data_IF_085890415734
#
_entry.id   IF_085890415734
#
_cell.length_a   1.000
_cell.length_b   1.000
_cell.length_c   1.000
_cell.angle_alpha   90.00
_cell.angle_beta   90.00
_cell.angle_gamma   90.00
#
_symmetry.space_group_name_H-M   'P 1'
#
loop_
_entity.id
_entity.type
_entity.pdbx_description
1 polymer ?
#
# COMPACT_ATOMS: atom_id res chain seq x y z
N UNK A 1 31.95 34.71 1.25
CA UNK A 1 31.07 34.20 0.04
C UNK A 1 30.33 33.53 0.40
N UNK A 2 29.09 33.53 0.74
CA UNK A 2 28.05 32.36 1.45
C UNK A 2 27.96 31.91 0.36
N UNK A 3 28.42 30.17 0.24
CA UNK A 3 27.94 29.28 -0.58
C UNK A 3 26.16 29.26 -0.55
N UNK A 4 25.43 29.30 -1.65
CA UNK A 4 23.81 29.25 -1.54
C UNK A 4 24.41 27.53 -2.24
N UNK A 5 23.87 27.10 -1.32
CA UNK A 5 24.04 25.94 -1.39
C UNK A 5 22.15 25.76 -2.01
N UNK A 6 21.53 25.53 -3.22
CA UNK A 6 20.18 25.19 -3.52
C UNK A 6 19.54 24.64 -2.22
N UNK A 7 18.79 25.04 -1.59
CA UNK A 7 17.89 24.53 -0.39
C UNK A 7 17.13 23.00 -1.19
N UNK A 8 18.13 21.88 -0.49
CA UNK A 8 17.51 20.90 -1.18
C UNK A 8 16.40 20.41 -0.61
N UNK A 9 15.31 20.81 -2.19
CA UNK A 9 13.62 20.50 -1.99
C UNK A 9 13.89 19.27 -0.53
N UNK A 10 12.98 19.41 -0.18
CA UNK A 10 12.86 18.33 1.14
C UNK A 10 12.36 17.40 0.85
N UNK A 11 13.01 16.14 0.71
CA UNK A 11 12.29 14.96 0.00
C UNK A 11 10.88 14.61 0.86
N UNK A 12 10.08 14.94 0.46
CA UNK A 12 8.52 14.37 0.78
C UNK A 12 8.45 12.92 0.55
N UNK A 13 8.78 12.14 1.68
CA UNK A 13 8.21 10.53 0.78
C UNK A 13 7.01 9.91 0.88
N UNK A 14 6.34 9.40 -0.29
CA UNK A 14 5.15 8.88 -0.15
C UNK A 14 4.97 7.65 -0.78
N UNK A 15 4.48 6.89 0.10
CA UNK A 15 4.23 5.32 -0.18
C UNK A 15 2.97 4.73 -0.27
N UNK A 16 3.03 4.45 -1.76
CA UNK A 16 1.71 4.12 -2.14
C UNK A 16 1.67 2.28 -2.13
N UNK A 17 0.74 2.17 -1.34
CA UNK A 17 0.72 0.80 -0.96
C UNK A 17 -0.32 0.04 -1.10
N UNK A 18 -0.59 -1.34 -1.51
CA UNK A 18 -1.72 -1.89 -1.21
C UNK A 18 -1.86 -2.83 0.15
N UNK A 19 -3.58 -3.45 0.75
CA UNK A 19 -3.45 -4.14 1.54
C UNK A 19 -2.87 -5.52 1.99
N UNK A 20 -1.95 -6.08 2.44
CA UNK A 20 -1.32 -6.57 2.57
C UNK A 20 -0.07 -6.87 1.58
N UNK A 21 0.65 -5.93 1.26
CA UNK A 21 1.97 -5.42 0.73
C UNK A 21 3.27 -5.22 1.81
N UNK A 22 3.04 -6.09 3.18
CA UNK A 22 3.65 -5.82 4.24
C UNK A 22 4.38 -3.67 4.47
N UNK A 23 3.15 -2.94 3.95
CA UNK A 23 3.18 -1.91 4.55
C UNK A 23 3.47 -1.10 6.17
N UNK A 24 2.75 -2.39 6.70
CA UNK A 24 2.80 -1.93 8.06
C UNK A 24 4.23 -2.31 8.82
N UNK A 25 4.70 -3.00 8.24
CA UNK A 25 6.29 -3.90 8.42
C UNK A 25 7.00 -2.62 8.41
N UNK A 26 6.78 -2.08 6.91
CA UNK A 26 7.71 -1.21 6.28
C UNK A 26 7.86 -0.02 6.88
N UNK A 27 6.90 0.40 7.40
CA UNK A 27 6.70 1.79 8.14
C UNK A 27 7.24 1.62 9.68
N UNK A 28 6.95 0.25 10.41
CA UNK A 28 7.83 0.03 11.42
C UNK A 28 9.44 -0.13 11.74
N UNK A 29 10.07 -0.45 10.00
CA UNK A 29 11.14 -0.43 9.67
C UNK A 29 11.94 1.09 10.17
N UNK A 30 11.13 2.14 9.42
CA UNK A 30 11.22 3.40 9.73
C UNK A 30 10.69 4.42 10.65
N UNK A 31 9.64 4.02 11.45
CA UNK A 31 8.51 4.67 12.49
C UNK A 31 9.24 5.14 13.66
N UNK A 32 10.87 5.03 13.67
CA UNK A 32 11.89 5.92 14.93
C UNK A 32 12.75 6.31 14.55
N UNK A 33 12.97 6.22 12.77
CA UNK A 33 14.43 7.36 12.24
C UNK A 33 13.91 8.59 12.63
N UNK A 34 15.46 8.91 12.98
CA UNK A 34 15.27 10.96 13.77
C UNK A 34 15.09 11.47 12.21
N UNK A 35 15.56 11.80 11.40
CA UNK A 35 15.37 12.46 10.01
C UNK A 35 13.34 12.47 9.84
N UNK A 36 13.39 11.51 10.23
CA UNK A 36 11.08 11.09 9.72
C UNK A 36 10.64 11.39 10.08
N UNK A 37 9.21 11.62 10.09
CA UNK A 37 7.72 12.35 10.58
C UNK A 37 7.07 11.08 9.91
N UNK A 38 6.89 9.89 10.38
CA UNK A 38 5.72 8.76 10.18
C UNK A 38 4.32 10.34 9.94
N UNK A 39 3.78 9.68 8.90
CA UNK A 39 1.62 9.89 9.07
C UNK A 39 1.18 8.87 8.36
N UNK A 40 0.57 8.00 9.21
CA UNK A 40 0.27 6.72 8.88
C UNK A 40 -1.01 6.71 8.37
N UNK A 41 -0.81 6.05 6.95
CA UNK A 41 -2.42 5.83 6.27
C UNK A 41 -3.64 6.87 6.28
N UNK A 42 -3.62 8.30 6.43
CA UNK A 42 -4.42 8.82 6.76
C UNK A 42 -5.40 9.27 5.36
N UNK A 43 -5.35 8.39 4.38
CA UNK A 43 -6.76 8.24 3.29
C UNK A 43 -7.33 6.82 3.13
N UNK A 44 -6.75 5.75 4.69
CA UNK A 44 -7.23 4.91 4.58
C UNK A 44 -9.15 4.80 5.31
N UNK A 45 -9.13 5.48 6.26
CA UNK A 45 -10.90 6.03 6.17
C UNK A 45 -11.27 6.76 5.49
N UNK A 46 -11.08 7.38 4.56
CA UNK A 46 -11.98 8.01 3.83
C UNK A 46 -12.34 7.05 2.47
N UNK A 47 -10.90 6.27 2.20
CA UNK A 47 -11.46 5.39 1.27
C UNK A 47 -12.09 3.77 1.43
N UNK A 48 -12.20 3.28 2.57
CA UNK A 48 -12.74 2.04 2.86
C UNK A 48 -13.78 2.15 4.37
N UNK A 49 -13.84 3.10 5.19
CA UNK A 49 -14.54 3.33 5.86
C UNK A 49 -15.48 4.61 6.26
N UNK A 50 -15.53 5.87 5.27
CA UNK A 50 -15.79 7.10 5.23
C UNK A 50 -16.76 7.56 4.44
N UNK A 51 -17.04 8.22 4.27
CA UNK A 51 -18.87 8.41 3.51
C UNK A 51 -18.01 8.66 1.91
N UNK A 52 -16.88 8.66 1.49
CA UNK A 52 -16.65 8.48 0.31
C UNK A 52 -16.39 6.85 -0.33
N UNK A 53 -16.26 6.32 0.74
CA UNK A 53 -15.40 4.76 0.26
C UNK A 53 -15.97 4.18 -0.72
N UNK A 54 -14.97 3.56 -1.54
CA UNK A 54 -15.16 2.44 -2.74
C UNK A 54 -16.70 1.93 -2.67
N UNK A 55 -16.66 0.98 -1.74
CA UNK A 55 -17.57 0.01 -1.26
C UNK A 55 -19.41 0.64 -1.93
N UNK A 56 -19.59 1.79 -1.86
CA UNK A 56 -20.54 2.74 -2.22
C UNK A 56 -20.75 2.17 -3.72
N UNK A 57 -19.47 1.96 -4.38
CA UNK A 57 -20.12 1.74 -5.97
C UNK A 57 -20.14 0.17 -6.64
N UNK A 58 -19.82 -0.49 -5.51
CA UNK A 58 -19.48 -2.14 -5.98
C UNK A 58 -20.66 -2.67 -5.30
N UNK A 59 -21.00 -3.86 -6.09
CA UNK A 59 -21.23 -5.09 -5.81
C UNK A 59 -21.39 -5.62 -4.48
N UNK A 60 -21.74 -6.51 -4.08
CA UNK A 60 -21.28 -6.73 -2.02
C UNK A 60 -21.94 -7.97 -1.79
N UNK A 61 -21.79 -9.26 -1.26
CA UNK A 61 -23.08 -9.67 -0.78
C UNK A 61 -23.88 -8.98 0.57
N UNK A 62 -24.88 -9.22 0.49
CA UNK A 62 -25.67 -8.87 1.96
C UNK A 62 -24.95 -8.81 3.20
N UNK A 63 -23.89 -9.95 3.59
CA UNK A 63 -23.15 -9.84 4.54
C UNK A 63 -22.81 -9.20 4.84
N UNK A 64 -21.73 -8.30 3.87
CA UNK A 64 -20.97 -7.26 3.96
C UNK A 64 -21.76 -6.20 3.97
N UNK A 65 -22.48 -5.92 3.55
CA UNK A 65 -23.46 -4.37 3.77
C UNK A 65 -24.41 -4.14 4.92
N UNK A 66 -23.90 -5.72 5.60
CA UNK A 66 -24.91 -5.32 7.28
C UNK A 66 -23.45 -5.29 8.05
N UNK A 67 -22.11 -5.71 7.96
CA UNK A 67 -21.56 -5.55 8.60
C UNK A 67 -21.35 -3.90 8.35
N UNK A 68 -21.36 -3.45 7.13
CA UNK A 68 -21.05 -1.92 6.79
C UNK A 68 -21.89 -1.41 7.54
N UNK A 69 -23.37 -1.43 7.68
CA UNK A 69 -24.10 -0.46 8.53
C UNK A 69 -23.87 -1.26 9.83
N UNK A 70 -23.45 -1.65 10.32
CA UNK A 70 -23.09 -1.52 11.57
C UNK A 70 -21.81 -0.69 12.37
N UNK A 71 -20.75 -0.90 11.70
CA UNK A 71 -19.48 -0.26 11.42
C UNK A 71 -20.10 1.28 11.54
N UNK A 72 -20.79 1.40 10.50
CA UNK A 72 -21.56 3.05 10.34
C UNK A 72 -22.04 3.75 11.40
N UNK A 73 -22.41 2.77 12.67
CA UNK A 73 -23.21 3.53 13.88
C UNK A 73 -21.92 3.04 14.97
N UNK A 74 -21.21 2.19 15.33
CA UNK A 74 -20.25 2.05 16.04
C UNK A 74 -19.35 3.03 16.87
N UNK A 75 -19.02 2.87 18.39
CA UNK A 75 -18.50 3.99 18.41
C UNK A 75 -16.93 4.03 17.87
N UNK A 76 -16.87 2.37 17.72
CA UNK A 76 -15.05 2.22 17.06
C UNK A 76 -15.12 2.82 15.91
N UNK A 77 -15.64 2.81 14.96
CA UNK A 77 -15.31 3.69 14.15
C UNK A 77 -15.78 5.06 13.72
N UNK A 78 -16.52 5.53 14.55
CA UNK A 78 -17.27 7.44 15.09
C UNK A 78 -16.36 8.16 14.45
N UNK A 79 -14.73 7.97 14.42
CA UNK A 79 -13.88 8.91 14.12
C UNK A 79 -13.64 8.55 12.37
N UNK A 80 -13.61 7.55 12.14
CA UNK A 80 -13.47 7.13 10.90
C UNK A 80 -14.40 7.06 9.74
N UNK A 81 -15.30 7.49 9.93
CA UNK A 81 -16.89 7.55 9.09
C UNK A 81 -17.23 8.76 8.82
N UNK A 82 -16.61 10.04 9.58
CA UNK A 82 -16.07 11.05 9.15
C UNK A 82 -15.06 11.84 7.86
N UNK A 83 -14.33 10.69 7.88
CA UNK A 83 -13.12 11.29 7.22
C UNK A 83 -13.37 11.36 5.61
N UNK A 84 -13.18 12.44 5.02
CA UNK A 84 -13.66 12.40 3.85
C UNK A 84 -12.13 12.39 3.13
N UNK A 85 -11.50 12.42 1.60
CA UNK A 85 -10.63 12.50 1.04
C UNK A 85 -9.98 14.15 1.14
N UNK A 86 -11.05 15.22 1.02
CA UNK A 86 -10.76 16.20 1.33
C UNK A 86 -10.06 16.63 2.77
N UNK A 87 -10.65 15.74 3.26
CA UNK A 87 -9.96 16.25 4.79
C UNK A 87 -9.02 15.17 5.37
N UNK A 88 -8.79 14.22 4.43
CA UNK A 88 -7.29 13.31 4.51
C UNK A 88 -6.05 14.35 3.65
N UNK A 89 -6.19 14.86 2.45
CA UNK A 89 -5.73 16.04 1.99
C UNK A 89 -5.08 17.33 2.55
N UNK A 90 -6.20 17.74 3.48
CA UNK A 90 -5.66 18.99 4.38
C UNK A 90 -4.62 18.22 5.47
N UNK A 91 -5.02 17.07 6.19
CA UNK A 91 -3.74 16.58 7.03
C UNK A 91 -2.56 16.46 6.73
N UNK A 92 -2.77 15.93 5.40
CA UNK A 92 -1.50 15.05 4.67
C UNK A 92 -0.40 16.91 4.59
N UNK A 93 -1.50 17.94 3.98
CA UNK A 93 -0.29 19.38 3.67
C UNK A 93 -0.03 19.82 4.73
N UNK A 94 -1.02 19.39 6.15
CA UNK A 94 -0.53 20.40 7.47
C UNK A 94 0.79 19.24 8.13
N UNK A 95 0.76 18.25 7.87
CA UNK A 95 1.91 17.41 8.40
C UNK A 95 2.63 17.07 7.48
N UNK A 96 2.99 17.47 6.26
CA UNK A 96 3.89 18.36 5.39
C UNK A 96 4.67 19.53 6.02
N UNK A 97 3.94 20.57 6.27
CA UNK A 97 4.07 21.98 7.03
C UNK A 97 4.78 21.66 8.12
N UNK A 98 4.24 21.02 8.98
CA UNK A 98 4.71 20.62 10.22
C UNK A 98 6.35 20.05 10.33
N UNK A 99 6.40 18.82 9.45
CA UNK A 99 7.92 18.15 9.06
C UNK A 99 8.76 18.56 8.80
N UNK A 100 8.53 19.79 8.18
CA UNK A 100 9.28 20.86 6.91
C UNK A 100 9.63 21.88 7.98
N UNK A 101 8.94 22.19 9.10
CA UNK A 101 9.30 23.09 10.14
C UNK A 101 10.58 22.92 10.75
N UNK A 102 10.55 21.83 11.05
CA UNK A 102 10.97 20.31 11.96
C UNK A 102 12.53 19.53 11.35
N UNK A 103 12.69 20.25 9.85
CA UNK A 103 13.45 19.92 8.79
C UNK A 103 13.61 18.44 9.03
N UNK A 104 12.43 17.38 9.13
CA UNK A 104 12.15 16.23 8.98
C UNK A 104 11.30 15.91 7.94
N UNK A 105 11.99 14.71 7.21
CA UNK A 105 10.72 14.48 5.86
C UNK A 105 9.26 13.29 6.44
N UNK A 106 8.47 14.06 5.63
CA UNK A 106 7.17 13.26 5.70
C UNK A 106 7.30 11.78 4.79
N UNK A 107 7.04 10.97 5.58
CA UNK A 107 6.50 9.52 4.85
C UNK A 107 5.31 9.70 5.26
N UNK A 108 4.29 9.23 3.93
CA UNK A 108 3.15 8.61 3.98
C UNK A 108 2.57 7.15 3.48
N UNK A 109 1.46 6.58 3.61
CA UNK A 109 1.16 4.82 3.36
C UNK A 109 0.20 4.33 3.01
N UNK A 110 -0.37 5.25 2.23
CA UNK A 110 -1.57 4.69 1.05
C UNK A 110 -2.17 5.60 0.20
N UNK A 111 -2.21 4.82 -0.84
CA UNK A 111 -2.84 5.66 -2.30
C UNK A 111 -4.45 5.79 -2.32
N UNK A 112 -4.87 7.02 -2.11
CA UNK A 112 -6.22 7.37 -2.67
C UNK A 112 -6.37 7.16 -3.80
N UNK A 113 -6.78 6.22 -4.43
CA UNK A 113 -6.77 6.04 -5.98
C UNK A 113 -8.17 5.91 -6.57
N UNK A 114 -8.43 7.12 -7.60
CA UNK A 114 -10.02 8.30 -8.13
C UNK A 114 -10.55 7.04 -8.92
N UNK A 115 -9.74 5.72 -9.54
CA UNK A 115 -10.71 5.04 -10.51
C UNK A 115 -11.73 3.74 -9.45
N UNK A 116 -12.43 4.10 -10.00
CA UNK A 116 -13.84 3.11 -9.73
C UNK A 116 -13.88 2.11 -10.13
N UNK A 117 -13.54 1.86 -11.34
CA UNK A 117 -13.74 0.62 -12.24
C UNK A 117 -11.95 0.23 -13.12
N UNK A 118 -11.07 -0.78 -12.63
CA UNK A 118 -10.04 -1.16 -13.34
C UNK A 118 -9.88 -2.33 -14.13
N UNK A 119 -11.63 -2.33 -14.89
CA UNK A 119 -11.56 -3.42 -15.84
C UNK A 119 -11.90 -2.55 -16.96
N UNK A 120 -11.40 -1.59 -17.51
CA UNK A 120 -10.84 -1.29 -18.74
C UNK A 120 -10.01 -1.91 -19.10
N UNK A 121 -10.14 -2.37 -20.56
CA UNK A 121 -8.69 -3.25 -21.26
C UNK A 121 -8.52 -2.47 -21.98
N UNK A 122 -7.19 -2.01 -22.30
CA UNK A 122 -6.71 -1.16 -23.57
C UNK A 122 -7.02 -1.72 -24.96
N UNK A 123 -8.05 -1.40 -25.59
CA UNK A 123 -8.48 -1.53 -26.85
C UNK A 123 -7.67 -1.28 -27.59
N UNK A 124 -7.00 -1.98 -28.46
CA UNK A 124 -6.03 -2.30 -29.21
C UNK A 124 -6.31 -1.46 -30.33
N UNK A 125 -5.95 -0.08 -29.89
CA UNK A 125 -6.12 0.94 -31.15
C UNK A 125 -4.79 1.79 -31.66
N UNK A 126 -4.36 1.53 -32.67
CA UNK A 126 -3.42 2.67 -33.75
C UNK A 126 -3.48 4.11 -33.60
N UNK A 127 -3.78 4.74 -32.32
CA UNK A 127 -4.00 5.99 -31.73
C UNK A 127 -2.60 5.81 -30.80
N UNK A 128 -1.59 7.15 -31.07
CA UNK A 128 -1.12 7.08 -30.25
C UNK A 128 -1.99 7.34 -28.59
N UNK A 129 -1.13 6.31 -27.64
CA UNK A 129 -1.77 6.02 -26.56
C UNK A 129 -1.95 7.94 -25.46
N UNK A 130 -3.03 7.32 -24.88
CA UNK A 130 -3.64 8.81 -24.71
C UNK A 130 -2.50 9.16 -23.24
N UNK A 131 -2.15 10.33 -22.97
CA UNK A 131 -1.51 10.79 -21.83
C UNK A 131 -2.18 10.26 -20.44
N UNK A 132 -1.80 9.47 -19.66
CA UNK A 132 -2.24 8.68 -18.62
C UNK A 132 -3.35 9.97 -17.63
N UNK A 133 -4.46 9.68 -17.19
CA UNK A 133 -4.79 10.51 -16.17
C UNK A 133 -4.54 10.39 -15.01
N UNK A 134 -4.57 11.80 -13.96
CA UNK A 134 -3.76 11.72 -12.59
C UNK A 134 -5.06 10.33 -12.00
N UNK A 135 -4.50 8.90 -11.33
CA UNK A 135 -5.00 8.02 -11.16
C UNK A 135 -5.80 8.25 -9.68
N UNK A 136 -5.31 9.40 -8.96
CA UNK A 136 -5.18 9.53 -7.59
C UNK A 136 -6.15 10.38 -7.20
N UNK A 137 -6.61 11.06 -6.02
CA UNK A 137 -7.56 11.69 -5.32
C UNK A 137 -6.65 12.72 -5.24
N UNK A 138 -5.08 12.63 -5.38
CA UNK A 138 -4.31 13.98 -4.87
C UNK A 138 -4.00 14.80 -6.12
N UNK A 139 -3.93 16.28 -5.89
CA UNK A 139 -3.14 17.43 -6.62
C UNK A 139 -2.21 17.13 -7.39
N UNK A 140 -1.83 17.07 -8.35
CA UNK A 140 -0.60 16.71 -9.61
C UNK A 140 0.19 17.82 -9.03
N UNK A 141 0.06 19.03 -8.47
CA UNK A 141 0.92 19.87 -7.97
C UNK A 141 1.76 19.44 -6.57
N UNK A 142 0.72 18.64 -6.06
CA UNK A 142 1.45 18.00 -4.98
C UNK A 142 2.19 16.68 -4.91
N UNK A 143 1.49 15.88 -6.18
CA UNK A 143 2.31 14.61 -5.92
C UNK A 143 3.55 15.05 -7.14
N UNK A 144 4.10 16.28 -7.86
CA UNK A 144 4.79 16.58 -8.48
C UNK A 144 5.89 16.84 -7.12
N UNK A 145 5.63 17.01 -6.33
CA UNK A 145 6.81 17.17 -4.87
C UNK A 145 7.48 15.86 -4.33
N UNK A 146 6.50 14.99 -4.90
CA UNK A 146 6.74 13.82 -3.76
C UNK A 146 7.89 12.71 -4.15
N UNK A 147 8.73 11.94 -3.61
CA UNK A 147 9.53 10.98 -3.84
C UNK A 147 8.88 9.77 -3.88
N UNK A 148 8.24 9.39 -4.96
CA UNK A 148 7.00 8.48 -4.68
C UNK A 148 7.80 6.96 -4.41
N UNK A 149 6.89 5.89 -3.44
CA UNK A 149 7.76 4.90 -3.26
C UNK A 149 6.25 3.67 -3.76
N UNK A 150 6.49 2.65 -4.13
CA UNK A 150 5.48 2.19 -4.59
C UNK A 150 5.71 0.40 -4.54
N UNK A 151 4.92 0.12 -2.78
CA UNK A 151 4.90 -1.46 -2.67
C UNK A 151 3.95 -2.31 -3.03
N UNK A 152 4.71 -3.26 -3.63
CA UNK A 152 4.20 -4.03 -4.64
C UNK A 152 4.23 -5.55 -3.56
N UNK A 153 3.75 -6.63 -4.01
CA UNK A 153 4.00 -8.16 -3.18
C UNK A 153 2.99 -9.03 -4.27
N UNK A 154 3.87 -10.35 -4.34
CA UNK A 154 3.43 -11.35 -5.23
C UNK A 154 1.92 -11.63 -4.61
N UNK A 155 0.97 -11.73 -6.08
CA UNK A 155 -0.31 -12.19 -6.13
C UNK A 155 -0.91 -12.96 -4.78
N UNK A 156 -0.14 -14.63 -5.29
CA UNK A 156 -0.11 -15.69 -4.56
C UNK A 156 0.01 -15.51 -3.03
N UNK A 157 0.47 -14.24 -2.75
CA UNK A 157 0.68 -13.82 -1.03
C UNK A 157 -0.29 -12.60 -0.75
N UNK A 158 -0.61 -12.09 -1.52
CA UNK A 158 -1.44 -10.72 -1.15
C UNK A 158 -3.42 -11.23 -1.20
N UNK A 159 -3.60 -12.09 -1.99
CA UNK A 159 -4.93 -12.46 -2.25
C UNK A 159 -5.19 -13.63 -1.14
N UNK A 160 -4.43 -14.63 -1.22
CA UNK A 160 -4.87 -15.10 -0.03
C UNK A 160 -5.41 -15.00 1.55
N UNK A 161 -4.21 -13.79 1.82
CA UNK A 161 -3.65 -13.52 3.14
C UNK A 161 -4.80 -12.10 3.07
N UNK A 162 -5.30 -11.60 2.23
CA UNK A 162 -6.51 -10.73 2.23
C UNK A 162 -7.89 -11.25 2.12
N UNK A 163 -8.15 -12.66 1.75
CA UNK A 163 -9.49 -13.94 1.76
C UNK A 163 -9.19 -13.74 3.38
N UNK A 164 -8.47 -14.50 4.01
CA UNK A 164 -8.10 -15.13 5.58
C UNK A 164 -8.80 -14.02 6.35
N UNK A 165 -8.86 -12.33 6.37
CA UNK A 165 -9.14 -11.67 7.29
C UNK A 165 -10.03 -10.85 6.55
N UNK A 166 -10.53 -10.66 5.22
CA UNK A 166 -11.44 -9.80 4.59
C UNK A 166 -13.04 -11.04 4.89
N UNK A 167 -13.02 -12.10 4.44
CA UNK A 167 -14.19 -12.90 4.86
C UNK A 167 -14.71 -13.21 6.47
N UNK A 168 -13.47 -12.43 7.53
CA UNK A 168 -14.03 -12.67 8.46
C UNK A 168 -14.18 -11.22 9.35
N UNK A 169 -13.84 -10.26 8.66
CA UNK A 169 -13.68 -9.08 9.08
C UNK A 169 -14.97 -7.86 8.69
N UNK A 170 -15.16 -8.45 7.02
CA UNK A 170 -16.35 -7.68 6.14
C UNK A 170 -17.56 -8.92 5.79
N UNK A 171 -17.23 -9.72 6.09
CA UNK A 171 -17.57 -11.19 5.44
C UNK A 171 -17.92 -10.71 3.80
N UNK A 172 -16.90 -10.52 3.24
CA UNK A 172 -16.81 -10.58 2.24
C UNK A 172 -16.38 -11.96 1.17
N UNK A 173 -17.37 -11.97 -0.13
CA UNK A 173 -17.45 -12.89 -0.91
C UNK A 173 -16.52 -12.77 -1.43
N UNK A 174 -15.39 -13.72 -2.11
CA UNK A 174 -14.17 -13.52 -2.88
C UNK A 174 -14.95 -13.30 -4.50
N UNK A 175 -16.06 -13.29 -4.59
CA UNK A 175 -16.67 -12.73 -5.71
C UNK A 175 -17.22 -11.26 -5.77
N UNK A 176 -17.32 -10.87 -4.51
CA UNK A 176 -17.58 -9.82 -3.90
C UNK A 176 -16.73 -8.34 -5.10
N UNK A 177 -17.08 -7.60 -5.16
CA UNK A 177 -15.86 -6.72 -6.32
C UNK A 177 -14.84 -5.67 -5.30
N UNK A 178 -15.50 -5.74 -4.06
CA UNK A 178 -14.77 -4.74 -3.22
C UNK A 178 -13.63 -5.79 -2.83
N UNK A 179 -13.78 -7.19 -3.21
CA UNK A 179 -12.70 -8.03 -2.80
C UNK A 179 -11.36 -7.93 -3.72
N UNK A 180 -12.22 -8.22 -5.39
CA UNK A 180 -10.94 -7.64 -6.28
C UNK A 180 -10.08 -6.06 -6.43
N UNK A 181 -11.49 -5.01 -5.90
CA UNK A 181 -10.77 -3.18 -5.68
C UNK A 181 -9.59 -3.66 -4.50
N UNK A 182 -9.76 -3.96 -3.51
CA UNK A 182 -8.83 -4.40 -2.63
C UNK A 182 -7.48 -5.22 -2.79
N UNK A 183 -7.23 -5.81 -3.54
CA UNK A 183 -6.42 -7.00 -4.03
C UNK A 183 -5.95 -6.65 -5.31
N UNK A 184 -6.33 -6.17 -6.36
CA UNK A 184 -5.70 -5.87 -7.55
C UNK A 184 -4.82 -4.78 -7.78
N UNK A 185 -3.40 -5.32 -8.72
CA UNK A 185 -2.66 -4.55 -8.99
C UNK A 185 -2.32 -3.44 -9.69
N UNK A 186 -3.86 -3.64 -10.06
CA UNK A 186 -4.30 -2.62 -11.41
C UNK A 186 -4.19 -1.04 -11.21
N UNK A 187 -4.69 -0.57 -10.06
CA UNK A 187 -4.36 0.73 -9.02
C UNK A 187 -2.76 0.62 -9.21
N UNK A 188 -1.76 0.13 -8.46
CA UNK A 188 -0.50 0.44 -8.66
C UNK A 188 0.19 0.61 -9.82
N UNK A 189 -0.23 -0.35 -11.10
CA UNK A 189 0.48 -0.45 -12.27
C UNK A 189 -0.39 1.29 -13.25
N UNK A 190 -1.91 1.43 -13.05
CA UNK A 190 -1.95 2.68 -13.47
C UNK A 190 -1.18 3.54 -13.01
N UNK A 191 -0.92 3.94 -11.54
CA UNK A 191 -0.24 4.67 -11.02
C UNK A 191 1.44 5.00 -11.39
N UNK A 192 2.07 3.43 -11.38
CA UNK A 192 3.16 3.72 -11.73
C UNK A 192 3.39 4.28 -13.32
N UNK A 193 3.15 3.77 -14.22
CA UNK A 193 2.85 4.28 -15.49
C UNK A 193 2.15 5.73 -15.92
N UNK A 194 1.70 6.37 -14.64
CA UNK A 194 1.07 7.79 -14.41
C UNK A 194 2.40 8.78 -14.19
N UNK A 195 2.94 8.30 -13.12
CA UNK A 195 4.32 8.84 -12.97
C UNK A 195 5.67 8.68 -13.29
N UNK A 196 6.26 7.69 -14.06
CA UNK A 196 6.89 7.67 -15.09
C UNK A 196 6.23 8.63 -16.30
N UNK A 197 5.13 8.40 -16.49
CA UNK A 197 5.31 9.31 -17.59
C UNK A 197 5.62 10.80 -17.24
N UNK A 198 5.18 11.43 -16.18
CA UNK A 198 5.34 12.51 -15.49
C UNK A 198 6.48 12.54 -15.67
N UNK A 199 7.34 11.78 -15.15
CA UNK A 199 9.09 11.71 -14.71
C UNK A 199 9.41 12.15 -16.06
N UNK A 200 9.18 11.68 -17.22
CA UNK A 200 9.51 11.57 -18.65
C UNK A 200 9.56 12.99 -19.44
N UNK A 201 8.23 13.25 -19.48
CA UNK A 201 7.83 14.29 -19.74
C UNK A 201 7.74 16.18 -19.59
N UNK A 202 8.49 15.90 -18.30
CA UNK A 202 8.11 17.43 -17.38
C UNK A 202 9.59 17.79 -17.60
N UNK A 203 9.40 18.93 -18.67
CA UNK A 203 10.89 19.91 -18.48
C UNK A 203 11.11 20.07 -17.26
N UNK A 204 10.69 20.50 -16.50
CA UNK A 204 10.54 21.26 -15.30
C UNK A 204 11.32 20.28 -14.28
N UNK A 205 12.01 19.98 -13.54
CA UNK A 205 12.59 19.13 -12.76
C UNK A 205 11.91 18.66 -11.59
N UNK A 206 10.78 18.89 -11.38
CA UNK A 206 9.85 18.78 -10.07
C UNK A 206 9.80 17.11 -9.88
N UNK A 207 9.55 16.57 -10.67
CA UNK A 207 8.82 15.07 -11.17
C UNK A 207 9.76 14.13 -10.02
N UNK A 208 9.64 13.47 -9.19
CA UNK A 208 11.06 11.98 -9.45
C UNK A 208 10.25 11.14 -9.76
N UNK A 209 11.41 10.48 -10.36
CA UNK A 209 11.34 8.86 -10.36
C UNK A 209 10.65 8.04 -9.77
N UNK A 210 9.50 7.16 -9.85
CA UNK A 210 8.86 6.25 -8.54
C UNK A 210 9.94 5.45 -8.20
N UNK A 211 10.23 5.23 -6.71
CA UNK A 211 11.07 3.43 -6.64
C UNK A 211 9.77 2.61 -6.43
N UNK A 212 10.10 1.41 -7.05
CA UNK A 212 9.32 0.36 -6.49
C UNK A 212 9.96 -0.58 -6.17
N UNK A 213 9.32 -0.95 -4.76
CA UNK A 213 10.01 -2.08 -3.58
C UNK A 213 8.84 -3.20 -3.52
N UNK A 214 9.60 -4.44 -3.90
CA UNK A 214 8.79 -5.37 -3.45
C UNK A 214 8.96 -5.97 -2.15
N UNK A 215 7.95 -6.23 -0.96
CA UNK A 215 7.49 -6.80 0.20
C UNK A 215 8.45 -8.07 0.53
N UNK A 216 8.52 -8.67 -0.46
CA UNK A 216 9.44 -9.93 -0.48
C UNK A 216 10.69 -9.22 0.40
N UNK A 217 11.37 -8.32 -0.42
CA UNK A 217 12.79 -7.61 0.21
C UNK A 217 12.51 -7.12 1.06
N UNK A 218 11.30 -6.23 1.18
CA UNK A 218 11.46 -6.04 2.99
C UNK A 218 11.33 -7.31 3.99
N UNK A 219 11.09 -8.25 3.88
CA UNK A 219 11.16 -9.27 5.03
C UNK A 219 12.53 -10.27 5.20
N UNK A 220 13.19 -10.31 3.58
CA UNK A 220 14.03 -11.24 3.39
C UNK A 220 15.28 -10.82 3.15
N UNK A 221 15.17 -9.55 2.72
CA UNK A 221 16.47 -8.63 2.50
C UNK A 221 16.59 -7.43 2.91
N UNK A 222 15.87 -7.42 3.83
CA UNK A 222 15.42 -5.67 4.71
C UNK A 222 17.23 -5.39 4.62
N UNK A 223 18.22 -5.90 4.96
CA UNK A 223 19.47 -4.57 5.20
C UNK A 223 19.73 -4.54 4.30
N UNK A 224 19.90 -4.96 3.19
CA UNK A 224 20.07 -4.56 1.66
C UNK A 224 19.13 -3.55 0.92
N UNK A 225 17.67 -4.17 1.38
CA UNK A 225 17.30 -3.11 0.98
C UNK A 225 17.20 -1.51 1.45
N UNK A 226 16.92 -1.73 2.70
CA UNK A 226 16.75 -0.55 3.95
C UNK A 226 18.65 0.41 3.31
N UNK A 227 19.43 -0.52 3.26
CA UNK A 227 20.87 0.20 2.81
C UNK A 227 20.71 0.89 1.92
N UNK A 228 20.33 0.43 1.08
CA UNK A 228 20.03 0.76 -0.51
C UNK A 228 19.07 2.19 -0.86
N UNK A 229 17.68 1.80 0.05
CA UNK A 229 16.54 3.03 -0.03
C UNK A 229 17.34 3.89 1.04
N UNK A 230 17.62 3.83 2.08
CA UNK A 230 18.49 5.35 2.75
C UNK A 230 19.28 5.81 1.89
N UNK A 231 20.65 5.49 1.03
CA UNK A 231 21.37 5.92 0.21
C UNK A 231 20.38 6.77 -0.85
N UNK A 232 19.32 6.03 -1.39
CA UNK A 232 18.72 6.89 -2.80
C UNK A 232 17.82 8.05 -1.98
N UNK A 233 17.70 8.07 -0.56
CA UNK A 233 16.43 9.02 -0.19
C UNK A 233 17.24 9.86 0.78
N UNK A 234 18.73 9.42 0.66
CA UNK A 234 19.73 10.57 1.46
C UNK A 234 19.74 10.71 2.80
N UNK A 235 19.27 9.00 3.42
CA UNK A 235 18.97 8.93 4.95
C UNK A 235 20.13 8.48 5.37
N UNK A 236 20.11 8.12 7.14
CA UNK A 236 21.35 7.56 7.70
C UNK A 236 20.43 6.22 8.09
N UNK A 237 20.70 4.73 7.42
CA UNK A 237 20.71 3.99 7.36
C UNK A 237 21.03 3.14 9.20
N UNK A 238 21.54 3.72 9.68
CA UNK A 238 21.35 3.12 10.99
C UNK A 238 20.30 4.05 12.10
N UNK A 239 19.42 4.85 11.21
CA UNK A 239 17.82 5.02 11.73
C UNK A 239 17.27 3.79 11.41
N UNK A 240 17.12 3.19 10.81
CA UNK A 240 16.52 1.87 10.73
C UNK A 240 16.43 1.12 11.74
N UNK A 241 15.25 0.51 11.64
CA UNK A 241 14.98 -0.33 13.15
C UNK A 241 14.29 -2.12 12.70
N UNK A 242 15.14 -3.06 12.59
CA UNK A 242 14.80 -4.07 12.69
C UNK A 242 14.39 -5.24 14.07
N UNK A 243 14.56 -4.82 14.98
CA UNK A 243 13.84 -4.78 15.96
C UNK A 243 13.76 -3.94 16.86
N UNK A 244 12.61 -4.41 17.70
CA UNK A 244 11.50 -3.40 18.62
C UNK A 244 11.09 -4.68 19.72
N UNK A 245 10.93 -3.49 20.90
CA UNK A 245 10.16 -4.08 21.93
C UNK A 245 8.91 -5.15 21.63
N UNK A 246 8.72 -6.13 21.73
CA UNK A 246 7.44 -6.82 21.72
C UNK A 246 6.26 -6.32 22.86
N UNK A 247 5.02 -5.94 22.37
CA UNK A 247 4.19 -5.31 23.02
C UNK A 247 3.17 -6.11 23.52
N UNK A 248 3.25 -6.17 25.24
CA UNK A 248 2.19 -7.04 25.66
C UNK A 248 0.72 -6.94 25.00
N UNK A 249 -0.05 -8.07 25.50
CA UNK A 249 -1.83 -7.99 24.53
C UNK A 249 -2.78 -6.84 25.06
N UNK A 250 -2.07 -6.24 26.15
CA UNK A 250 -3.27 -5.01 26.88
C UNK A 250 -2.92 -3.64 26.03
N UNK A 251 -1.64 -3.66 25.57
CA UNK A 251 -1.12 -2.46 25.00
C UNK A 251 -1.51 -2.40 23.68
N UNK A 252 -2.32 -3.49 23.01
CA UNK A 252 -2.66 -3.22 21.18
C UNK A 252 -3.54 -2.00 21.63
N UNK A 253 -3.76 -2.11 19.85
CA UNK A 253 -4.70 -0.90 19.75
C UNK A 253 -6.03 -1.89 19.90
N UNK A 254 -7.22 -0.89 20.20
CA UNK A 254 -8.07 -1.15 20.92
C UNK A 254 -9.48 -1.30 19.24
N UNK A 255 -8.80 -1.00 18.35
CA UNK A 255 -9.50 -0.75 16.83
C UNK A 255 -9.13 -2.23 16.61
N UNK A 256 -10.32 -2.98 16.28
CA UNK A 256 -10.68 -4.60 15.59
C UNK A 256 -10.25 -4.70 14.61
N UNK A 257 -9.99 -4.15 13.62
CA UNK A 257 -9.34 -3.98 11.88
C UNK A 257 -8.06 -3.49 12.26
N UNK A 258 -7.51 -2.66 12.77
CA UNK A 258 -6.33 -2.39 13.19
C UNK A 258 -5.62 -3.71 13.75
N UNK A 259 -6.14 -4.62 14.29
CA UNK A 259 -5.31 -5.45 15.74
C UNK A 259 -5.72 -6.50 13.63
N UNK A 260 -6.45 -6.66 13.53
CA UNK A 260 -6.71 -7.80 12.54
C UNK A 260 -6.05 -7.76 11.35
N UNK A 261 -5.86 -6.51 10.82
CA UNK A 261 -4.35 -6.23 9.81
C UNK A 261 -2.79 -6.49 10.16
N UNK A 262 -2.58 -5.82 11.47
CA UNK A 262 -1.11 -5.87 12.35
C UNK A 262 -0.95 -6.90 13.56
N UNK A 263 -1.75 -8.15 13.43
CA UNK A 263 -1.57 -8.63 14.66
C UNK A 263 0.02 -9.49 15.20
N UNK A 264 -0.06 -9.97 13.83
CA UNK A 264 1.56 -10.52 13.36
C UNK A 264 2.75 -10.07 14.04
N UNK A 265 2.50 -8.39 13.76
CA UNK A 265 3.39 -7.41 13.75
C UNK A 265 3.58 -6.60 15.20
N UNK A 266 2.56 -6.76 15.91
CA UNK A 266 2.15 -6.41 17.04
C UNK A 266 2.85 -7.43 18.18
N UNK A 267 2.54 -8.56 17.89
CA UNK A 267 3.38 -9.88 18.37
C UNK A 267 4.77 -9.92 18.08
N UNK A 268 5.53 -9.39 16.93
CA UNK A 268 6.67 -9.36 17.05
C UNK A 268 7.89 -8.86 17.59
N UNK A 269 8.92 -9.33 17.71
CA UNK A 269 9.96 -8.58 18.56
C UNK A 269 11.01 -7.95 16.99
N UNK A 270 10.91 -8.12 16.17
CA UNK A 270 11.26 -7.77 15.17
C UNK A 270 10.69 -8.66 14.09
N UNK A 271 11.51 -7.58 12.98
CA UNK A 271 11.70 -8.61 11.39
C UNK A 271 11.63 -10.19 11.76
N UNK A 272 9.94 -10.84 11.42
CA UNK A 272 10.03 -12.19 11.31
C UNK A 272 10.25 -12.93 10.02
N UNK A 273 11.37 -13.27 9.58
CA UNK A 273 11.52 -14.55 8.60
C UNK A 273 10.55 -15.66 8.78
N UNK A 274 9.45 -16.22 8.10
CA UNK A 274 8.67 -17.16 8.53
C UNK A 274 9.84 -18.83 7.70
N UNK A 275 10.22 -19.38 9.06
CA UNK A 275 10.61 -20.56 8.54
C UNK A 275 10.24 -21.52 7.50
N UNK A 276 9.80 -21.59 6.02
CA UNK A 276 9.17 -22.36 5.12
C UNK A 276 8.49 -21.93 4.45
N UNK A 277 8.26 -20.73 4.44
CA UNK A 277 7.39 -19.81 3.46
C UNK A 277 8.34 -19.96 2.13
N UNK A 278 7.84 -20.29 0.54
CA UNK A 278 8.53 -20.29 -0.17
C UNK A 278 9.03 -18.79 -0.66
N UNK A 279 10.31 -19.21 -1.17
CA UNK A 279 11.20 -17.66 -1.73
C UNK A 279 10.44 -17.67 -3.01
N UNK A 280 9.79 -16.01 -3.17
CA UNK A 280 9.19 -15.86 -4.46
C UNK A 280 9.17 -16.61 -5.95
N UNK A 281 10.34 -16.68 -6.01
CA UNK A 281 10.96 -17.00 -7.28
C UNK A 281 10.91 -18.96 -7.49
N UNK A 282 10.14 -19.33 -6.28
CA UNK A 282 9.66 -21.20 -6.07
C UNK A 282 8.05 -21.16 -5.84
N UNK A 283 7.46 -19.67 -6.03
CA UNK A 283 5.98 -20.15 -5.85
C UNK A 283 5.22 -20.97 -7.02
N UNK A 284 5.29 -22.16 -7.06
CA UNK A 284 4.08 -23.22 -7.63
C UNK A 284 2.75 -22.93 -7.03
N UNK A 285 2.37 -21.95 -8.52
CA UNK A 285 1.43 -21.92 -8.47
C UNK A 285 -0.16 -23.06 -7.91
N UNK A 286 0.11 -24.56 -8.34
CA UNK A 286 -0.24 -25.66 -8.55
C UNK A 286 -0.58 -25.76 -6.99
N UNK A 287 0.65 -26.10 -6.64
CA UNK A 287 1.08 -26.56 -4.62
C UNK A 287 0.34 -25.70 -3.93
N UNK A 288 0.30 -24.42 -4.15
CA UNK A 288 -0.23 -22.82 -3.32
C UNK A 288 -1.82 -23.46 -3.29
N UNK A 289 -2.71 -23.58 -4.84
CA UNK A 289 -3.52 -24.28 -5.01
C UNK A 289 -4.59 -24.96 -4.19
N UNK A 290 -3.26 -26.36 -4.18
CA UNK A 290 -4.11 -27.74 -3.09
C UNK A 290 -3.77 -26.99 -1.50
N UNK A 291 -2.89 -26.30 -1.15
CA UNK A 291 -2.82 -25.79 0.24
C UNK A 291 -3.94 -24.80 0.58
N UNK A 292 -4.43 -23.66 -0.58
CA UNK A 292 -5.83 -22.88 -0.19
C UNK A 292 -7.08 -24.28 -1.06
N UNK A 293 -7.21 -25.07 -1.16
CA UNK A 293 -8.15 -25.89 -1.46
C UNK A 293 -8.34 -26.79 0.17
N UNK A 294 -7.31 -27.14 0.96
CA UNK A 294 -7.21 -27.63 2.26
C UNK A 294 -7.53 -26.85 3.02
N UNK A 295 -7.35 -25.39 2.97
CA UNK A 295 -7.04 -24.31 4.30
C UNK A 295 -8.98 -23.68 3.89
N UNK A 296 -9.57 -23.80 2.80
CA UNK A 296 -10.68 -22.44 2.72
C UNK A 296 -11.60 -23.39 2.03
N UNK A 297 -11.65 -25.01 1.30
CA UNK A 297 -12.07 -25.46 0.73
C UNK A 297 -12.24 -25.60 -0.57
N UNK A 298 -12.46 -26.68 -1.73
CA UNK A 298 -11.98 -26.86 -3.01
C UNK A 298 -12.71 -25.46 -3.62
N UNK A 299 -13.94 -25.20 -3.73
CA UNK A 299 -14.54 -24.36 -4.31
C UNK A 299 -14.09 -22.71 -4.19
N UNK A 300 -13.15 -22.29 -2.78
CA UNK A 300 -12.85 -20.93 -2.69
C UNK A 300 -11.13 -21.13 -2.92
N UNK A 301 -10.49 -22.67 -2.47
CA UNK A 301 -9.23 -22.61 -3.27
C UNK A 301 -9.14 -22.49 -4.43
N UNK A 302 -10.02 -22.83 -5.74
CA UNK A 302 -10.25 -23.00 -6.97
C UNK A 302 -9.95 -21.39 -7.21
N UNK A 303 -11.17 -20.02 -6.62
CA UNK A 303 -11.07 -18.89 -7.01
C UNK A 303 -10.22 -18.19 -6.85
N UNK A 304 -9.60 -18.71 -5.60
CA UNK A 304 -7.95 -17.85 -5.58
C UNK A 304 -6.93 -18.16 -6.48
N UNK A 305 -6.69 -18.59 -6.83
CA UNK A 305 -6.11 -19.43 -7.84
C UNK A 305 -6.09 -18.42 -8.99
N UNK A 306 -7.57 -18.44 -9.55
CA UNK A 306 -8.41 -17.44 -10.87
C UNK A 306 -8.32 -15.57 -10.36
N UNK A 307 -8.02 -15.81 -9.28
CA UNK A 307 -7.62 -14.33 -8.92
C UNK A 307 -6.18 -13.83 -9.50
N UNK A 308 -5.52 -14.81 -8.79
CA UNK A 308 -4.26 -14.85 -8.25
C UNK A 308 -3.56 -14.90 -10.03
N UNK A 309 -3.71 -15.45 -10.76
CA UNK A 309 -3.67 -16.28 -12.57
C UNK A 309 -3.79 -14.23 -12.77
N UNK A 310 -5.31 -14.05 -12.53
CA UNK A 310 -5.89 -12.91 -13.35
C UNK A 310 -4.81 -11.63 -12.81
N UNK A 311 -4.12 -11.22 -11.82
CA UNK A 311 -3.30 -10.40 -11.18
C UNK A 311 -1.28 -10.52 -11.79
N UNK A 312 -1.42 -11.57 -12.34
CA UNK A 312 0.43 -12.11 -12.67
C UNK A 312 0.35 -11.03 -13.61
N UNK A 313 -0.26 -10.80 -14.67
CA UNK A 313 0.68 -9.71 -15.16
C UNK A 313 0.56 -8.22 -15.28
N UNK A 314 -0.13 -7.76 -14.11
CA UNK A 314 0.03 -6.38 -13.83
C UNK A 314 1.16 -6.88 -12.36
N UNK A 315 1.40 -7.38 -11.86
CA UNK A 315 2.45 -7.44 -10.98
C UNK A 315 4.11 -7.83 -12.26
N UNK A 316 4.07 -8.46 -12.59
CA UNK A 316 5.33 -9.04 -13.71
C UNK A 316 5.88 -7.77 -13.96
N UNK A 317 4.66 -6.69 -14.69
CA UNK A 317 5.01 -5.17 -15.30
C UNK A 317 5.45 -4.42 -13.99
N UNK A 318 4.51 -4.47 -13.17
CA UNK A 318 5.25 -3.71 -11.79
C UNK A 318 6.75 -4.06 -11.12
N UNK A 319 7.00 -5.32 -10.87
CA UNK A 319 7.91 -5.73 -11.11
C UNK A 319 8.84 -5.93 -11.77
N UNK A 320 9.16 -5.85 -13.51
CA UNK A 320 9.94 -4.94 -13.99
C UNK A 320 10.47 -3.70 -13.54
N UNK A 321 10.47 -3.00 -12.63
CA UNK A 321 10.61 -1.67 -12.27
C UNK A 321 11.05 -1.77 -11.29
N UNK A 322 10.99 -3.03 -10.28
CA UNK A 322 11.67 -3.25 -8.91
C UNK A 322 12.67 -2.65 -8.73
N UNK A 323 13.01 -2.00 -7.45
CA UNK A 323 14.46 -1.03 -7.25
C UNK A 323 15.60 -2.83 -7.30
N UNK A 324 16.53 -2.35 -7.92
CA UNK A 324 17.56 -3.99 -7.41
C UNK A 324 18.44 -3.77 -6.37
N UNK A 325 18.48 -5.01 -5.60
CA UNK A 325 18.98 -4.85 -4.31
C UNK A 325 20.29 -5.75 -4.04
#
# INVERSE_FOLDING_TARGET
MASNNPISNPRRIFIFDNPRTCSHLFSKLFANHPELQLLYHPFLPAALYGPERYQQKTKHCAAADEVQREWGTSVEFREWNTVTYKSADRKLVEEIEAAERQDRMLSHLRSPTRNSNPTTTPSSSSHPEPTPENPTYLPESLLATLTPILLIRHPALTIPSSWRTESKIKNLSIEDEDFYLLTTNRWSRDLLTYLLHQSATSDNSSWRKPIVIDAYDVVHRTAQLTGKLCGELGLDAAGVQEKWRKLPREEWPGHSVVVAYTRDLLGSGGVERGVGKPLEENFDIEVETEKWKGEFGEEVGMKLRECVEAEMADYEYLRSFKMEI
#
